data_IF_320825430276
#
_entry.id   IF_320825430276
#
_cell.length_a   1.000
_cell.length_b   1.000
_cell.length_c   1.000
_cell.angle_alpha   90.00
_cell.angle_beta   90.00
_cell.angle_gamma   90.00
#
_symmetry.space_group_name_H-M   'P 1'
#
loop_
_entity.id
_entity.type
_entity.pdbx_description
1 polymer ?
#
# COMPACT_ATOMS: atom_id res chain seq x y z
N UNK A 1 13.83 9.32 23.23
CA UNK A 1 12.82 9.08 23.09
C UNK A 1 12.88 8.85 21.12
N UNK A 2 12.63 7.75 20.96
CA UNK A 2 12.68 7.89 19.19
C UNK A 2 11.46 8.22 18.81
N UNK A 3 11.83 9.40 17.62
CA UNK A 3 10.47 10.11 17.27
C UNK A 3 9.94 9.08 16.22
N UNK A 4 8.71 8.98 16.19
CA UNK A 4 8.01 8.03 15.23
C UNK A 4 7.96 8.76 13.54
N UNK A 5 8.38 8.22 12.90
CA UNK A 5 8.61 9.14 11.66
C UNK A 5 6.87 9.74 10.96
N UNK A 6 7.26 11.03 11.13
CA UNK A 6 5.73 11.45 10.20
C UNK A 6 5.76 11.04 8.61
N UNK A 7 4.38 10.70 8.64
CA UNK A 7 4.08 11.38 7.13
C UNK A 7 4.55 12.43 6.53
N UNK A 8 5.51 11.93 5.26
CA UNK A 8 5.68 13.34 4.53
C UNK A 8 4.94 13.11 3.44
N UNK A 9 4.73 14.50 2.73
CA UNK A 9 3.76 15.39 1.86
C UNK A 9 3.82 14.03 0.73
N UNK A 10 4.69 13.29 -0.06
CA UNK A 10 5.23 12.84 -0.91
C UNK A 10 5.11 11.23 -0.34
N UNK A 11 4.77 10.59 0.80
CA UNK A 11 4.28 9.07 1.32
C UNK A 11 2.99 9.60 1.18
N UNK A 12 1.85 10.76 1.33
CA UNK A 12 0.76 10.84 1.65
C UNK A 12 0.26 10.72 0.11
N UNK A 13 0.88 11.33 -0.80
CA UNK A 13 0.35 11.41 -2.38
C UNK A 13 0.12 10.00 -2.70
N UNK A 14 1.36 9.39 -2.53
CA UNK A 14 1.74 7.97 -2.95
C UNK A 14 0.66 7.06 -2.18
N UNK A 15 0.49 7.23 -1.48
CA UNK A 15 -0.58 6.19 -0.75
C UNK A 15 -1.58 6.56 -1.04
N UNK A 16 -1.81 7.58 -1.01
CA UNK A 16 -3.66 8.10 -1.68
C UNK A 16 -3.89 7.40 -3.21
N UNK A 17 -2.64 7.54 -3.99
CA UNK A 17 -2.99 6.40 -5.38
C UNK A 17 -2.77 5.29 -5.11
N UNK A 18 -2.15 4.75 -4.61
CA UNK A 18 -2.60 2.93 -3.89
C UNK A 18 -3.99 2.99 -3.89
N UNK A 19 -4.32 3.60 -2.76
CA UNK A 19 -5.57 3.17 -2.80
C UNK A 19 -6.39 3.82 -3.23
N UNK A 20 -6.00 4.15 -4.72
CA UNK A 20 -7.01 4.95 -5.77
C UNK A 20 -6.99 3.66 -6.63
N UNK A 21 -5.85 2.76 -6.65
CA UNK A 21 -5.50 1.39 -7.64
C UNK A 21 -6.14 0.42 -7.51
N UNK A 22 -6.38 0.53 -5.83
CA UNK A 22 -7.28 -0.42 -4.84
C UNK A 22 -8.82 -0.30 -5.37
N UNK A 23 -9.32 0.93 -5.65
CA UNK A 23 -10.64 1.13 -5.52
C UNK A 23 -11.15 0.58 -7.12
N UNK A 24 -10.01 1.52 -8.21
CA UNK A 24 -10.22 1.02 -9.54
C UNK A 24 -10.17 -0.87 -9.39
N UNK A 25 -9.95 -1.10 -8.78
CA UNK A 25 -9.53 -2.75 -8.95
C UNK A 25 -10.62 -3.62 -8.38
N UNK A 26 -11.73 -2.32 -7.74
CA UNK A 26 -12.92 -3.18 -6.87
C UNK A 26 -12.76 -3.99 -5.62
N UNK A 27 -11.19 -4.08 -5.47
CA UNK A 27 -10.89 -4.68 -3.71
C UNK A 27 -11.25 -4.01 -2.68
N UNK A 28 -11.30 -4.83 -1.87
CA UNK A 28 -11.74 -4.04 -0.18
C UNK A 28 -10.04 -4.50 0.32
N UNK A 29 -10.03 -3.48 1.40
CA UNK A 29 -8.03 -3.78 1.68
C UNK A 29 -8.12 -5.63 2.34
N UNK A 30 -9.31 -6.91 2.53
CA UNK A 30 -9.01 -7.64 2.76
C UNK A 30 -8.76 -8.54 1.66
N UNK A 31 -9.38 -8.49 0.81
CA UNK A 31 -9.01 -9.38 -0.42
C UNK A 31 -7.77 -8.79 -1.34
N UNK A 32 -7.21 -7.62 -1.04
CA UNK A 32 -5.92 -6.51 -1.47
C UNK A 32 -4.99 -7.51 -0.42
N UNK A 33 -4.71 -7.85 0.38
CA UNK A 33 -3.66 -8.43 1.66
C UNK A 33 -3.95 -9.75 1.29
N UNK A 34 -5.40 -10.56 1.02
CA UNK A 34 -5.34 -11.69 0.78
C UNK A 34 -3.87 -12.85 0.11
N UNK A 35 -3.29 -13.81 1.16
CA UNK A 35 -2.03 -14.62 0.71
C UNK A 35 -0.87 -13.48 0.62
N UNK A 36 -0.68 -12.35 1.07
CA UNK A 36 0.11 -11.51 0.91
C UNK A 36 0.86 -11.61 2.18
N UNK A 37 2.28 -11.33 2.31
CA UNK A 37 3.11 -11.26 3.51
C UNK A 37 2.87 -9.96 4.58
N UNK A 38 1.87 -9.77 4.57
CA UNK A 38 1.01 -8.40 5.58
C UNK A 38 0.07 -8.23 5.14
N UNK A 39 -0.77 -7.51 6.54
CA UNK A 39 -2.44 -7.39 6.71
C UNK A 39 -2.48 -6.29 6.55
N UNK A 40 -4.69 -6.41 6.69
CA UNK A 40 -5.29 -4.99 6.47
C UNK A 40 -4.47 -4.01 6.82
N UNK A 41 -4.08 -3.88 7.89
CA UNK A 41 -3.83 -2.98 9.09
C UNK A 41 -2.14 -2.21 8.84
N UNK A 42 -1.29 -3.26 8.11
CA UNK A 42 -0.62 -2.48 7.16
C UNK A 42 -0.77 -1.75 5.95
N UNK A 43 -1.65 -2.31 5.17
CA UNK A 43 -2.19 -1.36 3.64
C UNK A 43 -2.54 -0.44 4.39
N UNK A 44 -3.68 -0.55 5.12
CA UNK A 44 -3.81 0.53 5.37
C UNK A 44 -3.53 1.98 6.03
N UNK A 45 -2.42 1.74 6.71
CA UNK A 45 -1.30 2.72 7.00
C UNK A 45 -0.11 3.35 5.74
N UNK A 46 -0.40 1.78 4.84
CA UNK A 46 0.83 2.20 3.65
C UNK A 46 -0.40 3.56 2.82
N UNK A 47 -1.64 2.91 2.68
CA UNK A 47 -2.68 4.12 1.86
C UNK A 47 -2.97 5.38 2.39
N UNK A 48 -2.00 5.42 3.45
CA UNK A 48 -2.58 6.64 4.38
C UNK A 48 -1.27 7.34 4.30
N UNK A 49 0.16 6.75 3.81
CA UNK A 49 1.16 7.63 3.80
C UNK A 49 1.94 7.25 5.03
N UNK A 50 1.36 6.74 6.08
CA UNK A 50 2.04 6.55 7.53
C UNK A 50 3.48 5.41 7.37
N UNK A 51 3.39 4.70 6.47
CA UNK A 51 4.35 3.90 6.88
C UNK A 51 4.49 3.52 4.87
N UNK A 52 5.54 3.07 4.25
CA UNK A 52 5.94 2.31 2.96
C UNK A 52 6.17 0.68 3.24
N UNK A 53 6.03 0.04 2.23
CA UNK A 53 6.66 -1.49 2.38
C UNK A 53 7.90 -1.44 2.84
N UNK A 54 7.98 -2.52 3.80
CA UNK A 54 9.89 -2.60 3.72
C UNK A 54 10.37 -3.12 2.76
N UNK A 55 9.64 -3.67 1.66
CA UNK A 55 10.39 -4.22 0.83
C UNK A 55 9.60 -3.94 -0.55
N UNK A 56 9.82 -3.78 -1.70
CA UNK A 56 9.70 -3.29 -2.72
C UNK A 56 9.20 -4.30 -3.47
N UNK A 57 9.48 -5.56 -3.42
CA UNK A 57 8.57 -6.84 -3.72
C UNK A 57 6.74 -6.73 -3.20
N UNK A 58 6.80 -6.26 -2.22
CA UNK A 58 5.27 -6.77 -1.38
C UNK A 58 4.85 -4.88 -2.36
N UNK A 59 5.45 -4.09 -2.37
CA UNK A 59 4.52 -3.20 -3.69
C UNK A 59 4.05 -4.16 -4.81
N UNK A 60 5.40 -4.43 -5.57
CA UNK A 60 5.06 -5.38 -6.75
C UNK A 60 4.21 -6.16 -6.96
N UNK A 61 3.51 -7.08 -5.89
CA UNK A 61 3.20 -8.28 -5.61
C UNK A 61 1.14 -7.63 -5.33
N UNK A 62 0.78 -6.26 -4.98
CA UNK A 62 0.41 -5.65 -4.76
C UNK A 62 -0.46 -5.15 -5.58
N UNK A 63 0.48 -3.86 -6.60
CA UNK A 63 0.24 -3.86 -8.12
C UNK A 63 -0.28 -4.86 -9.02
N UNK A 64 0.24 -6.07 -9.01
CA UNK A 64 -0.04 -7.17 -9.83
C UNK A 64 -1.54 -7.38 -9.55
N UNK A 65 -1.71 -7.36 -8.04
CA UNK A 65 -3.18 -7.94 -7.67
C UNK A 65 -4.33 -7.25 -8.30
N UNK A 66 -3.63 -6.05 -7.93
CA UNK A 66 -4.51 -4.69 -8.62
C UNK A 66 -4.56 -4.68 -10.64
N UNK A 67 -4.16 -5.28 -11.14
CA UNK A 67 -3.62 -5.62 -12.62
C UNK A 67 -2.52 -4.88 -13.13
N UNK A 68 -1.96 -3.99 -12.31
CA UNK A 68 -0.96 -3.15 -13.06
C UNK A 68 0.56 -3.86 -12.80
N UNK A 69 0.90 -4.10 -14.33
CA UNK A 69 2.09 -4.71 -14.11
C UNK A 69 3.24 -3.80 -14.88
N UNK A 70 4.64 -4.00 -14.07
CA UNK A 70 5.59 -3.21 -15.30
C UNK A 70 5.97 -3.70 -16.71
N UNK A 71 5.57 -2.85 -17.22
CA UNK A 71 6.28 -3.37 -18.49
C UNK A 71 7.58 -2.18 -19.03
#
# INVERSE_FOLDING_TARGET
>A
MTARPQPTARRIGLGHELRALRHKAGMTLAQAVDGLPFDTTTLQRVESGYRSFRQAGFLRELLERYGITDE
#
